data_IF_189916493532
#
_entry.id   IF_189916493532
#
_cell.length_a   1.000
_cell.length_b   1.000
_cell.length_c   1.000
_cell.angle_alpha   90.00
_cell.angle_beta   90.00
_cell.angle_gamma   90.00
#
_symmetry.space_group_name_H-M   'P 1'
#
loop_
_entity.id
_entity.type
_entity.pdbx_description
1 polymer ?
#
# COMPACT_ATOMS: atom_id res chain seq x y z
N UNK A 1 -25.48 13.37 10.85
CA UNK A 1 -24.91 13.10 10.12
C UNK A 1 -23.42 14.32 10.30
N UNK A 2 -23.51 15.71 10.12
CA UNK A 2 -22.30 16.45 10.58
C UNK A 2 -21.65 16.31 11.69
N UNK A 3 -21.86 15.47 13.23
CA UNK A 3 -21.50 15.42 14.12
C UNK A 3 -20.45 14.54 13.93
N UNK A 4 -21.38 13.33 12.89
CA UNK A 4 -20.39 11.79 12.85
C UNK A 4 -19.40 12.02 11.72
N UNK A 5 -19.42 13.19 11.15
CA UNK A 5 -18.00 13.37 10.04
C UNK A 5 -16.94 13.85 11.00
N UNK A 6 -17.45 14.87 11.69
CA UNK A 6 -16.32 15.62 13.19
C UNK A 6 -15.65 14.69 14.07
N UNK A 7 -16.64 13.67 14.46
CA UNK A 7 -15.61 12.96 14.87
C UNK A 7 -14.61 12.52 14.36
N UNK A 8 -14.41 12.57 12.79
CA UNK A 8 -12.91 12.50 12.37
C UNK A 8 -11.62 13.91 12.26
N UNK A 9 -12.54 14.61 12.88
CA UNK A 9 -11.49 15.82 12.90
C UNK A 9 -10.80 15.70 13.60
N UNK A 10 -10.82 14.73 14.85
CA UNK A 10 -9.61 14.53 16.23
C UNK A 10 -8.43 14.57 15.74
N UNK A 11 -7.54 15.31 16.32
CA UNK A 11 -5.84 14.60 16.17
C UNK A 11 -5.93 13.83 16.60
N UNK A 12 -4.58 12.80 15.78
CA UNK A 12 -3.97 11.52 16.44
C UNK A 12 -3.03 11.55 17.90
N UNK A 13 -3.56 10.85 18.87
CA UNK A 13 -2.59 11.14 19.69
C UNK A 13 -1.30 11.13 19.76
N UNK A 14 -0.71 12.42 20.24
CA UNK A 14 0.73 12.98 20.34
C UNK A 14 1.28 11.50 20.94
N UNK A 15 2.66 10.94 21.41
CA UNK A 15 3.42 10.49 21.75
C UNK A 15 3.48 11.04 23.46
N UNK A 16 2.83 12.06 23.95
CA UNK A 16 2.25 12.34 25.34
C UNK A 16 1.06 11.86 25.39
N UNK A 17 0.10 11.14 24.85
CA UNK A 17 -1.07 10.76 25.33
C UNK A 17 -1.40 9.76 24.60
N UNK A 18 -0.91 8.37 25.19
CA UNK A 18 -0.54 6.94 24.98
C UNK A 18 -2.12 6.98 24.73
N UNK A 19 -2.83 6.57 23.25
CA UNK A 19 -4.49 6.01 23.35
C UNK A 19 -4.22 5.44 21.73
N UNK A 20 -5.36 4.36 21.53
CA UNK A 20 -5.64 4.19 20.34
C UNK A 20 -6.73 4.83 19.59
N UNK A 21 -6.43 4.49 18.99
CA UNK A 21 -7.22 5.89 17.63
C UNK A 21 -7.56 5.02 16.24
N UNK A 22 -8.75 5.33 15.30
CA UNK A 22 -8.75 4.15 14.21
C UNK A 22 -8.34 6.14 13.23
N UNK A 23 -8.19 5.41 12.34
CA UNK A 23 -7.68 5.99 10.97
C UNK A 23 -8.87 5.83 9.63
N UNK A 24 -8.83 6.18 9.06
CA UNK A 24 -9.70 6.27 7.34
C UNK A 24 -9.57 7.17 6.80
N UNK A 25 -9.56 6.39 5.11
CA UNK A 25 -9.93 7.12 4.44
C UNK A 25 -11.17 7.00 3.43
N UNK A 26 -12.21 7.91 3.33
CA UNK A 26 -13.17 7.10 3.14
C UNK A 26 -13.64 6.85 1.49
N UNK A 27 -12.69 8.04 0.54
CA UNK A 27 -12.41 7.31 -0.61
C UNK A 27 -10.78 7.51 -1.20
N UNK A 28 -10.43 6.69 -0.91
CA UNK A 28 -8.71 6.85 -1.76
C UNK A 28 -8.52 7.13 -3.22
N UNK A 29 -8.19 7.65 -3.75
CA UNK A 29 -8.39 7.41 -5.03
C UNK A 29 -9.38 8.39 -5.55
N UNK A 30 -10.09 9.35 -4.76
CA UNK A 30 -10.74 10.19 -5.48
C UNK A 30 -11.00 10.53 -7.00
N UNK A 31 -9.83 10.74 -7.56
CA UNK A 31 -9.64 11.48 -9.24
C UNK A 31 -10.49 9.85 -9.81
N UNK A 32 -9.70 8.59 -9.83
CA UNK A 32 -10.28 7.13 -10.06
C UNK A 32 -11.96 7.00 -9.90
N UNK A 33 -11.93 7.30 -9.03
CA UNK A 33 -13.63 7.31 -8.29
C UNK A 33 -14.68 7.48 -9.25
N UNK A 34 -14.24 9.81 -9.61
CA UNK A 34 -14.49 10.16 -10.22
C UNK A 34 -15.36 9.74 -11.62
N UNK A 35 -14.10 9.04 -12.63
CA UNK A 35 -13.99 8.30 -13.63
C UNK A 35 -14.42 7.35 -13.69
N UNK A 36 -14.83 6.66 -12.46
CA UNK A 36 -15.29 5.11 -12.42
C UNK A 36 -14.53 4.17 -12.41
N UNK A 37 -12.85 4.29 -11.95
CA UNK A 37 -12.07 3.54 -12.28
C UNK A 37 -11.80 3.10 -10.56
N UNK A 38 -10.98 1.68 -9.89
CA UNK A 38 -10.40 1.52 -9.17
C UNK A 38 -10.32 2.87 -8.18
N UNK A 39 -10.74 2.01 -6.85
CA UNK A 39 -10.77 3.09 -6.00
C UNK A 39 -11.21 2.16 -4.23
N UNK A 40 -10.96 2.56 -3.32
CA UNK A 40 -11.02 1.99 -1.92
C UNK A 40 -11.52 2.76 -1.04
N UNK A 41 -12.08 1.71 -0.05
CA UNK A 41 -12.26 2.51 1.33
C UNK A 41 -11.46 1.79 2.43
N UNK A 42 -10.58 2.75 2.83
CA UNK A 42 -9.36 1.98 3.92
C UNK A 42 -10.06 1.99 5.76
N UNK A 43 -9.76 1.05 6.64
CA UNK A 43 -9.95 1.60 8.05
C UNK A 43 -9.03 1.13 8.93
N UNK A 44 -8.09 1.33 9.50
CA UNK A 44 -7.03 1.05 10.44
C UNK A 44 -7.75 1.74 12.06
N UNK A 45 -7.03 0.50 13.02
CA UNK A 45 -6.77 0.69 14.09
C UNK A 45 -5.27 0.73 14.55
N UNK A 46 -4.84 1.78 15.14
CA UNK A 46 -3.43 2.53 15.33
C UNK A 46 -3.38 2.12 16.63
N UNK A 47 -2.59 1.34 17.63
CA UNK A 47 -1.82 1.38 19.29
C UNK A 47 -1.55 2.79 19.59
N UNK A 48 -1.31 2.86 20.99
CA UNK A 48 -0.33 3.90 21.40
C UNK A 48 1.12 4.32 21.40
N UNK A 49 1.37 3.32 20.14
CA UNK A 49 2.98 3.18 19.84
C UNK A 49 2.87 3.51 18.53
N UNK A 50 1.78 3.85 17.59
CA UNK A 50 1.83 3.96 16.48
C UNK A 50 1.86 2.71 15.10
N UNK A 51 1.34 1.48 16.17
CA UNK A 51 1.49 0.60 15.27
C UNK A 51 0.24 -0.15 14.73
N UNK A 52 -0.15 -0.60 13.73
CA UNK A 52 -1.72 -1.13 12.96
C UNK A 52 -2.01 -2.25 13.54
N UNK A 53 -2.98 -2.52 14.67
CA UNK A 53 -3.31 -3.65 15.29
C UNK A 53 -4.55 -4.27 14.09
N UNK A 54 -5.27 -3.53 13.40
CA UNK A 54 -6.50 -3.74 12.56
C UNK A 54 -6.36 -2.98 11.11
N UNK A 55 -5.81 -3.69 9.91
CA UNK A 55 -6.64 -2.91 8.89
C UNK A 55 -7.46 -3.91 8.37
N UNK A 56 -8.44 -2.87 7.28
CA UNK A 56 -9.32 -3.46 6.30
C UNK A 56 -9.19 -2.35 5.46
N UNK A 57 -9.32 -3.06 4.28
CA UNK A 57 -9.71 -2.41 2.63
C UNK A 57 -10.92 -2.98 1.96
N UNK A 58 -11.99 -1.83 1.82
CA UNK A 58 -12.87 -2.32 0.85
C UNK A 58 -12.07 -1.98 -0.23
N UNK A 59 -12.12 -2.46 -1.57
CA UNK A 59 -12.23 -2.22 -3.08
C UNK A 59 -13.43 -2.52 -3.78
N UNK A 60 -14.16 -1.41 -4.06
CA UNK A 60 -15.68 -1.70 -4.45
C UNK A 60 -15.95 -1.96 -5.98
N UNK A 61 -14.82 -1.78 -6.45
CA UNK A 61 -14.62 -2.06 -8.34
C UNK A 61 -13.79 -3.15 -8.49
N UNK A 62 -13.80 -3.81 -7.77
CA UNK A 62 -12.38 -4.93 -7.68
C UNK A 62 -13.20 -6.47 -7.69
N UNK A 63 -13.24 -6.47 -9.24
CA UNK A 63 -13.99 -8.12 -9.43
C UNK A 63 -13.44 -9.08 -8.67
N UNK A 64 -14.30 -10.09 -7.64
CA UNK A 64 -13.82 -11.21 -6.99
C UNK A 64 -12.91 -12.21 -7.82
N UNK A 65 -13.65 -12.42 -9.23
CA UNK A 65 -13.11 -13.36 -9.90
C UNK A 65 -11.56 -12.86 -10.07
N UNK A 66 -11.17 -11.21 -10.31
CA UNK A 66 -9.81 -11.04 -10.82
C UNK A 66 -9.25 -11.29 -8.94
N UNK A 67 -9.52 -10.92 -7.73
CA UNK A 67 -9.09 -11.04 -6.29
C UNK A 67 -8.76 -12.77 -6.50
N UNK A 68 -9.49 -13.83 -6.70
CA UNK A 68 -8.91 -15.13 -6.85
C UNK A 68 -8.06 -15.51 -7.82
N UNK A 69 -8.05 -15.09 -8.75
CA UNK A 69 -6.72 -15.28 -9.83
C UNK A 69 -5.51 -14.98 -9.59
N UNK A 70 -4.73 -15.70 -8.90
CA UNK A 70 -3.18 -15.65 -8.22
C UNK A 70 -2.83 -15.48 -9.87
N UNK A 71 -1.89 -14.42 -10.00
CA UNK A 71 -1.36 -14.57 -11.06
C UNK A 71 -1.35 -12.83 -12.27
N UNK A 72 -3.02 -12.78 -12.11
CA UNK A 72 -3.42 -11.98 -13.03
C UNK A 72 -3.39 -10.50 -12.20
N UNK A 73 -2.83 -9.55 -13.12
CA UNK A 73 -2.60 -7.88 -12.92
C UNK A 73 -4.12 -7.55 -12.53
N UNK A 74 -3.87 -6.43 -11.44
CA UNK A 74 -4.82 -5.57 -11.18
C UNK A 74 -4.91 -4.13 -12.12
N UNK A 75 -5.96 -3.84 -12.92
CA UNK A 75 -5.97 -2.90 -14.21
C UNK A 75 -6.87 -1.56 -13.31
N UNK A 76 -6.41 -0.77 -13.76
CA UNK A 76 -7.39 0.49 -13.25
C UNK A 76 -8.59 0.76 -13.77
N UNK A 77 -8.72 0.59 -15.06
CA UNK A 77 -10.10 0.54 -15.68
C UNK A 77 -10.99 -0.98 -15.97
N UNK A 78 -10.22 -1.87 -15.54
CA UNK A 78 -10.84 -3.12 -15.24
C UNK A 78 -11.91 -3.58 -13.50
N UNK A 79 -13.37 -3.15 -13.56
CA UNK A 79 -13.98 -2.78 -12.49
C UNK A 79 -15.00 -3.67 -12.24
N UNK A 80 -15.47 -3.87 -11.53
CA UNK A 80 -16.61 -4.68 -11.27
C UNK A 80 -18.08 -3.53 -11.25
N UNK A 81 -19.08 -4.18 -11.93
CA UNK A 81 -20.29 -3.40 -12.55
C UNK A 81 -21.30 -3.72 -11.94
N UNK A 82 -21.14 -4.97 -11.38
CA UNK A 82 -22.71 -6.27 -10.99
C UNK A 82 -22.21 -6.82 -9.69
N UNK A 83 -21.73 -6.75 -9.27
CA UNK A 83 -21.15 -7.55 -7.93
C UNK A 83 -20.83 -5.80 -7.15
N UNK A 84 -20.02 -5.94 -5.64
CA UNK A 84 -20.02 -5.06 -4.53
C UNK A 84 -18.72 -5.19 -3.97
N UNK A 85 -17.39 -5.76 -5.40
CA UNK A 85 -16.32 -6.37 -5.01
C UNK A 85 -15.74 -6.86 -3.97
N UNK A 86 -14.93 -6.45 -3.45
CA UNK A 86 -14.23 -7.16 -2.24
C UNK A 86 -14.05 -6.40 -0.75
N UNK A 87 -13.16 -7.06 0.20
CA UNK A 87 -12.80 -6.59 1.10
C UNK A 87 -11.48 -7.58 1.05
N UNK A 88 -10.52 -6.81 1.96
CA UNK A 88 -9.34 -7.18 2.16
C UNK A 88 -9.18 -6.78 4.03
N UNK A 89 -8.76 -7.81 4.77
CA UNK A 89 -8.45 -7.24 6.16
C UNK A 89 -7.31 -8.30 7.36
N UNK A 90 -6.72 -7.83 8.03
CA UNK A 90 -5.46 -8.48 8.74
C UNK A 90 -5.47 -7.71 10.18
N UNK A 91 -5.39 -8.86 10.75
CA UNK A 91 -4.85 -8.49 12.51
C UNK A 91 -3.45 -8.99 12.57
N UNK A 92 -2.64 -7.52 12.99
CA UNK A 92 -1.45 -8.17 13.45
C UNK A 92 -1.20 -8.95 14.14
N UNK A 93 -0.23 -9.66 13.82
CA UNK A 93 0.73 -11.04 14.40
C UNK A 93 -0.05 -12.30 13.98
N UNK A 94 -1.61 -12.49 12.81
CA UNK A 94 -2.37 -13.75 12.40
C UNK A 94 -1.06 -14.14 11.40
N UNK A 95 -0.29 -13.74 10.52
CA UNK A 95 1.04 -14.45 9.70
C UNK A 95 -0.36 -14.29 8.45
N UNK A 96 -1.27 -13.73 8.11
CA UNK A 96 -2.33 -14.22 7.18
C UNK A 96 -3.44 -12.43 6.87
N UNK A 97 -3.54 -12.57 5.43
CA UNK A 97 -4.71 -11.19 5.28
C UNK A 97 -6.02 -12.30 4.94
N UNK A 98 -7.40 -11.90 4.99
CA UNK A 98 -8.48 -12.47 4.54
C UNK A 98 -9.23 -11.44 3.22
N UNK A 99 -9.58 -12.36 2.11
CA UNK A 99 -9.84 -11.79 1.10
C UNK A 99 -12.07 -12.34 1.18
N UNK A 100 -12.29 -11.47 1.38
CA UNK A 100 -14.17 -11.87 1.43
C UNK A 100 -14.73 -10.97 0.66
N UNK A 101 -15.78 -11.71 -0.43
CA UNK A 101 -16.78 -10.83 -0.93
C UNK A 101 -17.75 -9.82 -0.24
N UNK A 102 -17.77 -8.65 -1.09
CA UNK A 102 -18.54 -7.69 -0.32
C UNK A 102 -20.19 -7.95 -0.62
N UNK A 103 -21.29 -7.05 0.15
CA UNK A 103 -22.51 -7.62 0.08
C UNK A 103 -23.30 -6.59 0.79
N UNK A 104 -24.62 -6.41 0.55
CA UNK A 104 -25.93 -5.28 0.90
C UNK A 104 -25.72 -5.88 2.33
N UNK A 105 -25.21 -6.96 3.26
CA UNK A 105 -26.15 -7.34 4.36
C UNK A 105 -24.87 -7.54 5.09
N UNK A 106 -24.88 -8.61 6.04
CA UNK A 106 -24.09 -8.67 6.94
C UNK A 106 -22.40 -8.91 6.61
N UNK A 107 -21.73 -9.36 7.42
CA UNK A 107 -19.92 -9.59 6.76
C UNK A 107 -20.11 -10.68 6.48
N UNK A 108 -19.77 -11.18 4.97
CA UNK A 108 -19.32 -12.56 4.41
C UNK A 108 -18.41 -13.51 5.07
N UNK A 109 -18.27 -14.48 4.80
CA UNK A 109 -17.31 -15.22 5.40
C UNK A 109 -15.53 -14.97 4.00
N UNK A 110 -14.99 -15.31 5.02
CA UNK A 110 -13.77 -15.45 4.08
C UNK A 110 -13.39 -16.61 3.26
N UNK A 111 -13.50 -16.09 1.78
CA UNK A 111 -13.41 -17.36 0.71
C UNK A 111 -11.93 -17.34 0.28
N UNK A 112 -10.63 -16.71 0.80
CA UNK A 112 -9.79 -16.82 1.10
C UNK A 112 -8.65 -16.45 1.72
N UNK A 113 -7.50 -17.40 2.88
CA UNK A 113 -6.57 -16.93 3.71
C UNK A 113 -4.85 -16.96 2.88
N UNK A 114 -5.11 -15.13 2.70
CA UNK A 114 -3.81 -15.49 1.90
C UNK A 114 -2.71 -15.32 2.75
N UNK A 115 -1.46 -15.73 2.35
CA UNK A 115 -0.40 -16.26 3.71
C UNK A 115 0.77 -16.55 2.40
N UNK A 116 1.37 -15.82 1.64
CA UNK A 116 2.29 -15.96 0.50
C UNK A 116 3.72 -16.74 0.95
N UNK A 117 3.81 -16.50 2.43
CA UNK A 117 5.16 -16.74 3.04
C UNK A 117 5.03 -18.95 3.10
N UNK A 118 3.57 -19.05 3.07
CA UNK A 118 3.88 -20.37 2.91
C UNK A 118 3.02 -20.63 1.69
N UNK A 119 2.90 -20.47 0.66
CA UNK A 119 2.81 -20.21 -0.59
C UNK A 119 3.79 -21.03 -1.54
N UNK A 120 3.79 -21.81 -2.17
CA UNK A 120 4.77 -22.59 -2.70
C UNK A 120 5.50 -21.65 -3.79
N UNK A 121 4.84 -20.99 -4.57
CA UNK A 121 5.32 -19.67 -4.78
C UNK A 121 6.42 -18.47 -4.57
N UNK A 122 6.43 -18.60 -3.11
CA UNK A 122 7.18 -17.57 -2.72
C UNK A 122 8.50 -18.50 -2.22
N UNK A 123 8.57 -19.95 -2.08
CA UNK A 123 9.58 -20.95 -1.44
C UNK A 123 11.14 -20.22 -2.96
N UNK A 124 10.30 -19.38 -3.75
CA UNK A 124 11.14 -18.85 -5.04
C UNK A 124 11.63 -17.42 -4.86
N UNK A 125 12.80 -17.02 -4.29
CA UNK A 125 13.76 -15.47 -4.16
C UNK A 125 12.78 -14.77 -5.67
N UNK A 126 12.06 -13.52 -5.31
CA UNK A 126 11.83 -12.39 -6.45
C UNK A 126 13.22 -12.71 -6.83
N UNK A 127 13.68 -11.99 -8.67
CA UNK A 127 14.65 -11.63 -8.52
C UNK A 127 14.42 -10.41 -9.46
N UNK A 128 15.77 -9.71 -9.08
CA UNK A 128 15.42 -7.75 -9.42
C UNK A 128 15.10 -7.91 -10.87
N UNK A 129 15.64 -8.48 -11.81
CA UNK A 129 15.54 -8.68 -13.28
C UNK A 129 13.47 -9.01 -13.34
N UNK A 130 13.39 -9.68 -12.66
CA UNK A 130 12.03 -9.95 -12.44
C UNK A 130 10.76 -8.81 -11.85
N UNK A 131 11.20 -7.75 -11.35
CA UNK A 131 10.74 -6.55 -10.42
C UNK A 131 9.45 -5.92 -11.73
N UNK A 132 8.40 -6.31 -11.12
CA UNK A 132 7.42 -5.39 -11.62
C UNK A 132 6.86 -3.99 -10.91
N UNK A 133 6.95 -2.76 -10.98
CA UNK A 133 6.56 -1.99 -10.57
C UNK A 133 4.35 -0.95 -10.44
N UNK A 134 4.42 -1.27 -9.51
CA UNK A 134 2.71 -0.87 -9.40
C UNK A 134 3.37 0.99 -8.77
N UNK A 135 2.61 1.91 -9.95
CA UNK A 135 2.75 3.24 -9.37
C UNK A 135 1.85 3.99 -9.98
N UNK A 136 1.43 5.56 -9.94
CA UNK A 136 0.55 6.05 -10.98
C UNK A 136 1.44 7.39 -11.38
N UNK A 137 1.82 7.12 -12.78
CA UNK A 137 2.21 8.47 -13.75
C UNK A 137 1.36 9.98 -13.58
N UNK A 138 0.53 9.97 -13.21
CA UNK A 138 -0.49 11.03 -12.78
C UNK A 138 -0.20 11.64 -11.54
N UNK A 139 0.14 10.87 -10.68
CA UNK A 139 0.22 11.06 -8.93
C UNK A 139 1.62 12.02 -8.68
N UNK A 140 1.31 13.20 -8.45
CA UNK A 140 2.25 14.24 -7.69
C UNK A 140 2.96 13.72 -6.80
N UNK A 141 2.38 12.81 -6.02
CA UNK A 141 2.93 12.62 -4.91
C UNK A 141 4.25 11.20 -5.02
N UNK A 142 4.93 11.24 -6.17
CA UNK A 142 5.93 11.06 -6.38
C UNK A 142 6.91 11.21 -7.03
N UNK A 143 8.38 11.54 -7.03
CA UNK A 143 9.22 11.73 -7.97
C UNK A 143 9.36 10.60 -9.13
N UNK A 144 8.78 10.89 -10.31
CA UNK A 144 8.53 9.34 -11.00
C UNK A 144 9.88 8.75 -11.69
N UNK A 145 10.85 10.09 -11.96
CA UNK A 145 12.16 10.25 -13.03
C UNK A 145 13.19 8.97 -11.98
N UNK A 146 12.88 9.56 -10.50
CA UNK A 146 13.54 9.00 -9.92
C UNK A 146 13.25 6.81 -9.69
N UNK A 147 11.90 6.89 -10.14
CA UNK A 147 11.52 5.34 -9.86
C UNK A 147 12.17 5.07 -11.54
N UNK A 148 12.30 5.60 -12.30
CA UNK A 148 12.66 5.07 -13.90
C UNK A 148 13.82 4.94 -13.95
N UNK A 149 15.36 5.47 -13.09
CA UNK A 149 15.96 5.48 -13.01
C UNK A 149 16.47 4.19 -12.11
N UNK A 150 15.98 4.01 -11.11
CA UNK A 150 15.63 3.16 -10.05
C UNK A 150 15.58 1.86 -11.21
N UNK A 151 14.43 1.66 -11.31
CA UNK A 151 13.79 0.62 -12.40
C UNK A 151 14.92 -0.15 -13.48
N UNK A 152 15.53 0.76 -14.03
CA UNK A 152 16.87 0.68 -15.37
C UNK A 152 17.78 -0.16 -14.09
N UNK A 153 18.51 0.87 -13.11
CA UNK A 153 19.20 0.22 -12.30
C UNK A 153 19.32 -1.61 -11.52
N UNK A 154 17.92 -1.60 -11.65
CA UNK A 154 17.65 -3.18 -10.86
C UNK A 154 17.34 -4.03 -12.02
N UNK A 155 17.60 -3.59 -13.24
CA UNK A 155 18.13 -4.64 -14.56
C UNK A 155 16.40 -5.03 -14.69
N UNK A 156 15.23 -4.53 -14.18
CA UNK A 156 13.29 -5.02 -14.56
C UNK A 156 13.82 -5.11 -15.82
N UNK A 157 13.41 -6.01 -16.21
CA UNK A 157 12.46 -6.74 -17.87
C UNK A 157 11.56 -5.52 -18.08
N UNK A 158 10.46 -6.02 -17.35
CA UNK A 158 9.13 -4.79 -17.64
C UNK A 158 9.39 -3.66 -17.23
N UNK A 159 9.80 -2.45 -17.73
CA UNK A 159 9.75 -1.26 -17.27
C UNK A 159 8.81 -0.34 -17.29
N UNK A 160 7.71 -0.79 -18.14
CA UNK A 160 6.42 -0.43 -18.12
C UNK A 160 5.75 -0.47 -16.48
N UNK A 161 4.98 0.36 -16.11
CA UNK A 161 4.22 -0.12 -14.96
C UNK A 161 3.06 -0.67 -14.56
N UNK A 162 2.40 -1.17 -13.51
CA UNK A 162 1.53 -1.37 -13.49
C UNK A 162 0.51 -0.02 -12.52
N UNK A 163 -0.21 1.35 -13.88
CA UNK A 163 -0.65 2.02 -13.40
C UNK A 163 -1.83 2.00 -12.27
N UNK A 164 -1.99 2.05 -11.25
CA UNK A 164 -2.74 2.49 -10.22
C UNK A 164 -3.15 3.63 -9.79
N UNK A 165 -4.08 4.32 -9.40
CA UNK A 165 -3.68 5.88 -8.61
C UNK A 165 -4.23 5.71 -7.59
N UNK A 166 -4.91 5.08 -6.82
CA UNK A 166 -5.49 5.20 -5.36
C UNK A 166 -4.07 4.20 -4.98
N UNK A 167 -3.83 4.53 -3.43
CA UNK A 167 -2.62 4.32 -2.80
C UNK A 167 -2.96 3.10 -2.09
N UNK A 168 -3.85 2.98 -1.84
CA UNK A 168 -4.29 1.61 -1.34
C UNK A 168 -4.36 0.41 -2.16
N UNK A 169 -5.30 0.73 -3.24
CA UNK A 169 -5.33 -0.33 -4.34
C UNK A 169 -3.88 -0.73 -5.16
N UNK A 170 -2.84 -0.11 -4.99
CA UNK A 170 -1.45 -0.23 -5.12
C UNK A 170 -1.12 -1.42 -4.49
N UNK A 171 -1.34 -1.71 -3.02
CA UNK A 171 -1.04 -2.95 -2.15
C UNK A 171 -1.87 -4.03 -2.32
N UNK A 172 -3.25 -3.57 -2.95
CA UNK A 172 -3.97 -4.73 -2.82
C UNK A 172 -3.64 -5.20 -3.84
N UNK A 173 -2.99 -5.02 -5.13
CA UNK A 173 -1.72 -5.28 -6.64
C UNK A 173 -1.32 -5.70 -5.99
N UNK A 174 -0.43 -5.62 -4.89
CA UNK A 174 0.65 -6.71 -4.25
C UNK A 174 -0.01 -7.63 -3.28
N UNK A 175 -0.75 -7.35 -3.12
CA UNK A 175 -1.21 -8.62 -1.94
C UNK A 175 -2.00 -9.72 -2.83
N UNK A 176 -3.07 -9.14 -3.99
CA UNK A 176 -3.75 -10.60 -4.90
C UNK A 176 -3.11 -10.74 -5.79
N UNK A 177 -2.34 -9.86 -6.66
CA UNK A 177 -1.99 -10.21 -8.00
C UNK A 177 -0.67 -10.60 -7.71
N UNK A 178 -0.11 -11.25 -9.19
CA UNK A 178 0.40 -11.97 -9.43
C UNK A 178 2.49 -11.70 -9.69
N UNK A 179 2.40 -10.64 -9.90
CA UNK A 179 3.93 -10.25 -10.37
C UNK A 179 4.36 -8.69 -9.98
N UNK A 180 3.17 -7.57 -9.33
CA UNK A 180 3.59 -6.51 -9.04
C UNK A 180 4.59 -6.70 -7.32
N UNK A 181 5.69 -6.60 -7.73
CA UNK A 181 6.54 -6.80 -6.23
C UNK A 181 7.08 -5.69 -5.64
N UNK A 182 6.96 -4.36 -6.42
CA UNK A 182 7.85 -3.25 -5.49
C UNK A 182 6.99 -2.21 -5.93
N UNK A 183 6.89 -1.19 -5.09
CA UNK A 183 6.66 0.10 -5.28
C UNK A 183 7.23 1.04 -4.25
N UNK A 184 8.25 2.35 -5.08
CA UNK A 184 8.93 3.40 -4.19
C UNK A 184 8.77 4.46 -4.37
N UNK A 185 8.39 5.02 -3.68
CA UNK A 185 8.11 6.77 -3.68
C UNK A 185 8.81 7.56 -3.19
N UNK A 186 9.71 8.08 -3.91
CA UNK A 186 10.45 9.18 -3.92
C UNK A 186 10.12 10.73 -3.54
N UNK A 187 10.16 11.17 -2.51
CA UNK A 187 9.23 12.61 -2.35
C UNK A 187 9.89 13.33 -3.03
N UNK A 188 9.24 14.68 -3.53
CA UNK A 188 9.78 15.89 -4.33
C UNK A 188 10.47 16.74 -3.31
N UNK A 189 10.02 16.52 -2.19
CA UNK A 189 10.00 17.60 -0.59
C UNK A 189 11.61 17.07 -0.45
N UNK A 190 12.77 17.73 -0.14
CA UNK A 190 13.85 17.09 0.64
C UNK A 190 13.93 16.70 1.84
N UNK A 191 14.94 15.93 2.11
CA UNK A 191 14.33 15.24 3.38
C UNK A 191 14.70 16.03 4.57
N UNK A 192 13.83 16.22 5.34
CA UNK A 192 13.85 17.01 6.18
C UNK A 192 12.56 18.42 6.08
N UNK A 193 12.07 18.36 5.05
CA UNK A 193 10.88 19.08 4.31
C UNK A 193 9.52 18.47 5.40
N UNK A 194 8.17 18.71 5.38
CA UNK A 194 7.12 18.25 5.68
C UNK A 194 6.73 17.06 4.59
N UNK A 195 6.39 16.25 5.19
CA UNK A 195 6.22 14.91 4.00
C UNK A 195 4.64 14.79 3.50
N UNK A 196 4.74 14.96 2.27
CA UNK A 196 3.22 15.01 1.60
C UNK A 196 2.32 13.86 2.16
N UNK A 197 2.75 12.99 2.03
CA UNK A 197 1.80 11.87 2.90
C UNK A 197 1.01 11.57 3.89
N UNK A 198 0.18 11.31 4.19
CA UNK A 198 -0.85 10.98 5.46
C UNK A 198 -1.13 9.70 6.09
N UNK A 199 -1.05 9.64 7.32
CA UNK A 199 -1.02 8.26 7.82
C UNK A 199 -2.38 7.04 6.91
N UNK A 200 -3.32 7.90 6.67
CA UNK A 200 -4.44 7.16 6.57
C UNK A 200 -4.63 6.48 5.19
N UNK A 201 -3.18 6.97 4.06
CA UNK A 201 -2.85 6.65 3.05
C UNK A 201 -2.57 5.47 2.87
N UNK A 202 -1.58 5.19 4.13
CA UNK A 202 -1.38 4.02 3.72
C UNK A 202 -1.78 2.58 5.06
N UNK A 203 -1.93 3.18 6.02
CA UNK A 203 -1.88 2.70 7.20
C UNK A 203 -3.07 1.10 7.38
N UNK A 204 -4.03 1.14 6.79
CA UNK A 204 -5.23 0.00 6.52
C UNK A 204 -4.46 -1.17 5.46
N UNK A 205 -3.57 -0.79 4.51
CA UNK A 205 -3.32 -1.79 3.82
C UNK A 205 -1.78 -1.80 3.99
N UNK A 206 -0.96 -1.58 4.79
CA UNK A 206 0.00 -1.36 4.71
C UNK A 206 0.56 -3.13 6.01
N UNK A 207 -0.86 -3.10 6.80
CA UNK A 207 -0.53 -4.25 8.04
C UNK A 207 -1.78 -5.07 6.41
N UNK A 208 -2.07 -5.47 5.98
CA UNK A 208 -2.86 -6.17 4.81
C UNK A 208 -1.33 -6.81 4.15
N UNK A 209 -0.48 -6.07 3.75
CA UNK A 209 0.27 -6.39 3.05
C UNK A 209 1.80 -7.12 3.75
N UNK A 210 1.58 -6.39 5.00
CA UNK A 210 2.71 -7.66 5.62
C UNK A 210 2.60 -8.60 6.45
N UNK A 211 0.92 -8.38 6.87
CA UNK A 211 0.64 -9.92 8.01
C UNK A 211 0.24 -10.84 6.46
N UNK A 212 -0.54 -10.65 5.18
CA UNK A 212 -0.03 -11.59 4.22
C UNK A 212 0.94 -11.91 3.57
N UNK A 213 1.99 -11.42 4.07
CA UNK A 213 3.36 -12.07 3.61
C UNK A 213 4.16 -11.81 2.22
N UNK A 214 3.26 -10.93 1.72
CA UNK A 214 3.63 -9.93 0.52
C UNK A 214 4.94 -9.31 0.57
N UNK A 215 5.22 -8.85 1.13
CA UNK A 215 6.56 -8.42 1.46
C UNK A 215 6.98 -7.71 3.08
N UNK A 216 7.66 -6.40 2.55
CA UNK A 216 7.73 -5.42 3.57
C UNK A 216 7.67 -4.10 3.34
N UNK A 217 7.49 -2.85 3.90
CA UNK A 217 7.51 -1.79 3.88
C UNK A 217 8.46 -0.94 5.14
N UNK A 218 9.32 0.00 4.48
CA UNK A 218 9.93 0.90 5.15
C UNK A 218 10.15 2.55 4.54
N UNK A 219 11.02 3.32 4.88
CA UNK A 219 11.30 4.50 4.00
C UNK A 219 12.36 4.33 3.41
N UNK A 220 12.82 5.69 3.11
CA UNK A 220 13.79 5.15 2.39
C UNK A 220 14.91 5.36 2.82
N UNK A 221 15.04 5.07 4.50
CA UNK A 221 16.25 4.83 4.99
C UNK A 221 16.39 3.49 5.98
N UNK A 222 15.43 2.66 5.63
CA UNK A 222 15.14 1.46 5.96
C UNK A 222 14.11 1.29 7.44
N UNK A 223 13.79 2.40 7.63
CA UNK A 223 13.23 2.65 8.93
C UNK A 223 11.45 2.14 8.78
N UNK A 224 10.96 1.19 10.27
CA UNK A 224 9.86 1.18 10.11
C UNK A 224 9.08 2.22 9.50
N UNK A 225 7.60 2.42 9.06
CA UNK A 225 6.43 3.56 9.13
C UNK A 225 6.15 3.74 10.45
N UNK A 226 6.00 5.26 10.93
CA UNK A 226 5.84 5.53 12.29
C UNK A 226 4.13 6.22 11.95
N UNK A 227 3.31 5.60 12.60
CA UNK A 227 1.70 6.10 12.25
C UNK A 227 1.58 7.01 13.57
N UNK A 228 2.66 7.70 14.61
CA UNK A 228 2.70 7.94 15.63
C UNK A 228 2.68 9.21 15.83
N UNK A 229 3.19 9.72 14.43
CA UNK A 229 3.42 10.80 14.32
C UNK A 229 2.99 12.07 14.35
N UNK A 230 1.38 11.60 14.58
CA UNK A 230 0.40 12.91 13.69
C UNK A 230 -0.34 12.52 12.59
N UNK A 231 -0.48 13.30 11.96
CA UNK A 231 -1.63 12.81 10.61
C UNK A 231 -0.87 12.80 9.46
N UNK A 232 0.31 13.18 9.57
CA UNK A 232 1.36 12.94 8.85
C UNK A 232 2.66 12.29 8.57
N UNK A 233 2.95 11.04 7.93
CA UNK A 233 4.08 10.33 8.50
C UNK A 233 5.44 11.12 8.09
N UNK A 234 5.27 12.31 9.58
CA UNK A 234 6.61 13.21 9.65
C UNK A 234 7.87 12.58 10.09
N UNK A 235 7.91 11.49 10.54
CA UNK A 235 9.15 10.58 11.22
C UNK A 235 9.61 9.82 9.88
N UNK A 236 8.93 9.92 9.01
CA UNK A 236 9.32 9.00 7.76
C UNK A 236 9.52 9.92 6.43
N UNK A 237 10.72 9.55 5.60
CA UNK A 237 10.96 10.24 4.25
C UNK A 237 11.13 9.14 3.08
N UNK A 238 10.08 9.36 2.33
CA UNK A 238 10.01 8.30 1.08
C UNK A 238 9.43 6.99 1.90
N UNK A 239 8.86 6.14 0.39
CA UNK A 239 8.34 4.65 0.93
C UNK A 239 8.94 3.83 0.42
N UNK A 240 9.05 2.73 0.36
CA UNK A 240 9.20 1.59 -0.45
C UNK A 240 8.39 0.32 -0.06
N UNK A 241 7.77 -0.15 -0.73
CA UNK A 241 6.90 -1.35 -0.14
C UNK A 241 7.44 -2.79 -1.60
N UNK A 242 8.17 -3.63 -1.00
CA UNK A 242 8.28 -5.04 -1.82
C UNK A 242 8.53 -6.34 -1.08
N UNK A 243 8.24 -7.01 -2.24
CA UNK A 243 8.83 -8.59 -1.53
C UNK A 243 10.00 -8.21 -0.95
N UNK A 244 10.17 -8.92 0.14
CA UNK A 244 11.44 -9.11 0.87
C UNK A 244 12.75 -9.61 0.65
N UNK A 245 12.22 -10.54 -0.40
CA UNK A 245 13.38 -10.95 -0.93
C UNK A 245 14.45 -9.88 -2.05
N UNK A 246 13.84 -8.90 -2.38
CA UNK A 246 14.19 -7.87 -2.99
C UNK A 246 14.24 -6.53 -2.35
N UNK A 247 13.74 -6.51 -0.95
CA UNK A 247 13.65 -5.27 -0.34
C UNK A 247 15.09 -4.58 0.29
N UNK A 248 16.08 -5.56 0.26
CA UNK A 248 16.94 -4.85 0.67
C UNK A 248 17.91 -4.14 -0.75
N UNK A 249 18.02 -4.88 -1.57
CA UNK A 249 18.70 -4.56 -2.63
C UNK A 249 18.01 -3.03 -3.38
N UNK A 250 16.50 -3.06 -3.23
CA UNK A 250 15.94 -1.86 -3.76
C UNK A 250 16.25 -0.87 -2.91
N UNK A 251 16.67 -1.09 -1.50
CA UNK A 251 16.35 -0.20 -0.32
C UNK A 251 17.98 0.56 -0.75
N UNK A 252 19.26 -0.35 -1.14
CA UNK A 252 20.38 0.22 -1.52
C UNK A 252 20.83 0.77 -2.70
N UNK A 253 19.95 0.39 -4.11
CA UNK A 253 19.56 1.03 -4.78
C UNK A 253 19.31 2.66 -5.30
N UNK A 254 18.09 2.90 -4.20
CA UNK A 254 17.09 3.60 -3.67
C UNK A 254 18.43 4.70 -3.43
N UNK A 255 18.96 4.49 -2.04
CA UNK A 255 20.05 4.75 -1.48
C UNK A 255 20.96 5.69 -2.88
N UNK A 256 21.33 4.72 -3.71
CA UNK A 256 22.25 5.49 -4.89
C UNK A 256 21.39 6.16 -5.86
N UNK A 257 20.46 6.19 -5.92
CA UNK A 257 19.73 6.79 -6.75
C UNK A 257 19.69 8.83 -6.07
N UNK A 258 19.74 8.44 -4.69
CA UNK A 258 19.09 10.08 -3.86
C UNK A 258 20.57 10.63 -4.24
N UNK A 259 22.08 9.46 -3.92
CA UNK A 259 22.84 10.30 -3.75
C UNK A 259 23.74 10.78 -4.77
N UNK A 260 23.40 10.37 -6.16
CA UNK A 260 23.79 10.57 -7.40
C UNK A 260 23.38 11.91 -7.69
N UNK A 261 22.04 12.33 -7.38
CA UNK A 261 21.04 13.44 -7.80
C UNK A 261 21.72 14.53 -7.17
N UNK A 262 22.13 14.12 -5.78
CA UNK A 262 22.76 15.84 -4.83
C UNK A 262 24.62 15.91 -5.60
N UNK A 263 24.88 15.81 -6.37
CA UNK A 263 26.03 15.42 -6.41
C UNK A 263 26.33 16.68 -8.44
N UNK A 264 24.70 16.28 -9.10
CA UNK A 264 25.00 17.12 -9.93
C UNK A 264 24.11 18.43 -9.55
#
# INVERSE_FOLDING_TARGET
MLEVIDLGCSSPPTQRRKARFWSMDPIDGTSAFLKGEQYAVSLALIDEHGKELLGLLACPNLPLRAAMDAGQRIEEDVVDTEGMGVMLSAVRGSGYALLRPMGKGRLQGAVRKINRRRSKQQLIPVRMEDLHFVDSSVSCATDSSKVEILAERAGARETERTEIYSSHMRYAAMVLGGREFAQVRFPKKAKGEATPWCLWDHAGSQLIYSESGAGKVTDLEGRPIDFGAGRKLSNNWGLITADESVHVEILKLAGEVIGDIQKN
#
